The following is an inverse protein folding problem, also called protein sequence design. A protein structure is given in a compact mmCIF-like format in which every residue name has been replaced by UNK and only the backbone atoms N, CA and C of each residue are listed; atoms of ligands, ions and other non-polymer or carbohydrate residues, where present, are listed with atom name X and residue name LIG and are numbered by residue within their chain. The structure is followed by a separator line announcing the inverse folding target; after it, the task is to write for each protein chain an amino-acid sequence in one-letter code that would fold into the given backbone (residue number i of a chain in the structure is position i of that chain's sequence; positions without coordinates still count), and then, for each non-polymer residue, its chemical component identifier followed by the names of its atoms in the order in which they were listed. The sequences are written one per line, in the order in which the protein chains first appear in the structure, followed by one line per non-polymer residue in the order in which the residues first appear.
data_IF_676027128620
#
_entry.id   IF_676027128620
#
_cell.length_a   1.000
_cell.length_b   1.000
_cell.length_c   1.000
_cell.angle_alpha   90.00
_cell.angle_beta   90.00
_cell.angle_gamma   90.00
#
_symmetry.space_group_name_H-M   'P 1'
#
loop_
_entity.id
_entity.type
_entity.pdbx_description
1 polymer ?
#
# COMPACT_ATOMS: atom_id res chain seq x y z
N UNK A 1 -20.76 8.53 4.66
CA UNK A 1 -19.06 8.92 4.78
C UNK A 1 -18.48 7.79 3.85
N UNK A 2 -17.80 8.01 2.54
CA UNK A 2 -17.35 7.25 1.92
C UNK A 2 -16.37 6.16 2.84
N UNK A 3 -15.94 4.89 3.02
CA UNK A 3 -15.00 4.46 3.70
C UNK A 3 -14.07 4.96 3.29
N UNK A 4 -12.80 5.07 4.62
CA UNK A 4 -11.62 5.37 4.70
C UNK A 4 -10.52 4.46 4.05
N UNK A 5 -9.75 5.12 3.30
CA UNK A 5 -8.74 3.90 2.25
C UNK A 5 -7.83 4.31 2.81
N UNK A 6 -7.13 3.21 3.19
CA UNK A 6 -5.57 3.12 3.16
C UNK A 6 -4.75 2.21 2.02
N UNK A 7 -3.80 3.24 1.66
CA UNK A 7 -3.16 2.87 0.51
C UNK A 7 -1.59 2.53 1.02
N UNK A 8 -0.80 1.43 0.57
CA UNK A 8 0.43 0.99 1.31
C UNK A 8 1.16 1.23 -0.53
N UNK A 9 1.89 2.15 -0.12
CA UNK A 9 2.89 2.33 -1.25
C UNK A 9 4.14 1.61 -0.86
N UNK A 10 4.56 0.98 -2.59
CA UNK A 10 5.84 0.37 -2.15
C UNK A 10 6.02 -0.30 -3.64
N UNK A 11 7.42 -0.57 -3.65
CA UNK A 11 7.87 -1.37 -5.01
C UNK A 11 7.32 -2.95 -4.78
N UNK A 12 6.65 -3.30 -6.31
CA UNK A 12 6.75 -4.37 -6.70
C UNK A 12 7.51 -5.18 -7.49
N UNK A 13 7.83 -6.42 -7.12
CA UNK A 13 8.54 -7.28 -8.12
C UNK A 13 7.56 -7.71 -9.71
N UNK A 14 8.50 -7.88 -10.58
CA UNK A 14 7.54 -8.51 -11.62
C UNK A 14 8.49 -10.19 -12.44
N UNK A 15 7.91 -10.94 -12.59
CA UNK A 15 8.64 -12.16 -12.91
C UNK A 15 7.83 -12.47 -14.05
N UNK A 16 8.80 -12.73 -15.31
CA UNK A 16 8.19 -13.32 -16.35
C UNK A 16 8.68 -14.48 -16.80
N UNK A 17 7.67 -15.70 -16.67
CA UNK A 17 7.59 -16.89 -17.22
C UNK A 17 6.76 -16.83 -18.58
N UNK A 18 7.42 -17.57 -19.17
CA UNK A 18 7.72 -18.21 -20.57
C UNK A 18 6.58 -19.59 -20.52
N UNK A 19 5.61 -19.31 -20.80
CA UNK A 19 5.00 -20.75 -20.56
C UNK A 19 4.84 -21.29 -22.25
N UNK A 20 3.79 -22.48 -22.57
CA UNK A 20 3.73 -22.95 -23.96
C UNK A 20 2.52 -21.35 -24.24
N UNK A 21 2.04 -21.49 -24.00
CA UNK A 21 0.78 -20.27 -24.53
C UNK A 21 1.13 -19.22 -24.34
N UNK A 22 2.53 -18.22 -24.44
CA UNK A 22 3.14 -16.93 -24.71
C UNK A 22 3.89 -16.65 -23.55
N UNK A 23 3.62 -15.13 -22.51
CA UNK A 23 4.77 -14.97 -21.20
C UNK A 23 3.58 -14.78 -20.34
N UNK A 24 3.84 -14.73 -19.60
CA UNK A 24 3.08 -14.56 -17.97
C UNK A 24 3.63 -13.39 -17.23
N UNK A 25 3.46 -12.09 -16.68
CA UNK A 25 3.85 -12.01 -15.91
C UNK A 25 3.36 -12.15 -14.49
N UNK A 26 4.06 -12.10 -13.61
CA UNK A 26 3.31 -12.13 -11.97
C UNK A 26 3.85 -11.73 -11.33
N UNK A 27 2.98 -10.96 -10.48
CA UNK A 27 3.58 -9.82 -9.45
C UNK A 27 3.91 -10.51 -8.31
N UNK A 28 5.44 -10.40 -7.84
CA UNK A 28 5.56 -10.58 -6.70
C UNK A 28 5.87 -9.38 -5.43
N UNK A 29 5.30 -9.80 -4.39
CA UNK A 29 5.34 -8.83 -3.71
C UNK A 29 7.00 -8.87 -2.70
N UNK A 30 7.76 -7.86 -2.57
CA UNK A 30 9.24 -8.15 -2.15
C UNK A 30 8.90 -8.05 -0.20
N UNK A 31 8.04 -7.47 0.41
CA UNK A 31 7.41 -7.49 1.91
C UNK A 31 6.22 -7.80 1.97
N UNK A 32 5.79 -9.19 1.82
CA UNK A 32 4.38 -9.32 2.01
C UNK A 32 4.50 -9.67 3.82
N UNK A 33 5.08 -9.51 4.47
CA UNK A 33 4.57 -9.16 5.74
C UNK A 33 4.11 -8.29 6.07
N UNK A 34 4.76 -7.09 5.83
CA UNK A 34 3.97 -5.55 5.62
C UNK A 34 2.87 -5.68 5.01
N UNK A 35 2.48 -5.93 3.60
CA UNK A 35 1.16 -6.14 3.09
C UNK A 35 -0.03 -6.94 4.09
N UNK A 36 0.47 -8.05 4.55
CA UNK A 36 -0.50 -8.19 5.64
C UNK A 36 -0.82 -7.54 6.97
N UNK A 37 -0.14 -7.07 7.28
CA UNK A 37 -0.17 -6.23 8.69
C UNK A 37 -0.56 -5.15 8.21
N UNK A 38 -0.37 -4.20 7.33
CA UNK A 38 -1.16 -3.11 6.85
C UNK A 38 -2.78 -3.35 6.38
N UNK A 39 -2.75 -4.78 5.90
CA UNK A 39 -3.99 -5.08 5.33
C UNK A 39 -5.10 -5.48 6.46
N UNK A 40 -4.24 -6.23 7.95
CA UNK A 40 -4.79 -6.83 8.68
C UNK A 40 -5.84 -5.62 9.65
N UNK A 41 -4.77 -4.65 9.36
CA UNK A 41 -5.02 -3.32 10.11
C UNK A 41 -6.30 -2.34 9.76
N UNK A 42 -6.04 -2.35 8.13
CA UNK A 42 -7.28 -1.62 7.65
C UNK A 42 -8.81 -2.41 7.47
N UNK A 43 -8.70 -3.85 7.59
CA UNK A 43 -9.95 -5.16 8.13
C UNK A 43 -10.27 -4.78 9.13
N UNK A 44 -9.68 -4.59 10.86
CA UNK A 44 -9.92 -4.52 11.99
C UNK A 44 -10.37 -3.26 12.10
N UNK A 45 -10.13 -1.83 11.22
CA UNK A 45 -10.66 -0.79 11.38
C UNK A 45 -11.65 -0.14 10.22
N UNK A 46 -12.11 -1.73 9.50
CA UNK A 46 -13.29 -0.95 9.01
C UNK A 46 -12.76 0.08 7.45
N UNK A 47 -11.96 -0.15 7.01
CA UNK A 47 -11.18 0.89 6.10
C UNK A 47 -10.89 -0.09 4.61
N UNK A 48 -11.00 0.54 3.63
CA UNK A 48 -10.79 -0.16 2.11
C UNK A 48 -9.19 -0.24 2.37
N UNK A 49 -8.48 -0.87 1.66
CA UNK A 49 -6.87 -1.61 1.64
C UNK A 49 -7.27 -1.26 0.04
N UNK A 50 -5.39 -0.70 -0.57
CA UNK A 50 -4.99 -0.64 -1.57
C UNK A 50 -3.63 -0.42 -2.21
N UNK A 51 -3.03 -1.34 -2.70
CA UNK A 51 -1.86 -1.18 -2.73
C UNK A 51 -1.26 -0.21 -4.21
N UNK A 52 -0.20 0.42 -4.23
CA UNK A 52 0.09 1.59 -5.51
C UNK A 52 2.08 0.92 -5.49
N UNK A 53 1.83 0.34 -6.05
CA UNK A 53 3.14 -0.13 -6.81
C UNK A 53 4.24 1.60 -7.51
N UNK A 54 4.93 1.54 -6.82
CA UNK A 54 5.91 2.43 -8.04
C UNK A 54 6.91 2.27 -8.61
N UNK A 55 6.62 1.02 -8.68
CA UNK A 55 7.52 0.60 -9.86
C UNK A 55 6.49 1.18 -11.19
N UNK A 56 5.38 1.24 -11.35
CA UNK A 56 4.27 1.57 -12.14
C UNK A 56 3.94 2.75 -11.94
N UNK A 57 3.82 3.14 -10.93
CA UNK A 57 3.52 4.56 -10.60
C UNK A 57 4.42 5.58 -9.91
N UNK A 58 5.64 5.75 -10.25
CA UNK A 58 7.14 6.53 -9.60
C UNK A 58 6.65 7.91 -9.21
N UNK A 59 5.35 8.92 -10.25
CA UNK A 59 5.17 10.27 -9.50
C UNK A 59 4.27 10.18 -8.35
N UNK A 60 3.71 9.06 -7.84
CA UNK A 60 2.88 9.29 -6.47
C UNK A 60 4.24 9.62 -5.02
N UNK A 61 5.41 9.69 -5.24
CA UNK A 61 6.61 9.53 -4.33
C UNK A 61 6.80 10.84 -4.28
N UNK A 62 6.54 11.79 -5.36
CA UNK A 62 6.93 12.95 -5.30
C UNK A 62 5.73 14.40 -4.96
N UNK A 63 4.32 13.47 -5.77
CA UNK A 63 3.09 13.81 -5.41
C UNK A 63 2.68 13.73 -3.65
N UNK A 64 2.93 13.27 -3.29
CA UNK A 64 2.45 12.81 -1.67
C UNK A 64 4.15 13.09 -0.79
N UNK A 65 5.06 13.04 -1.16
CA UNK A 65 6.32 13.96 -0.54
C UNK A 65 7.14 12.83 0.07
N UNK A 66 6.97 11.32 -0.26
CA UNK A 66 7.37 10.51 -0.09
C UNK A 66 8.84 10.18 0.44
N UNK A 67 9.81 9.86 1.58
CA UNK A 67 10.59 10.21 1.58
C UNK A 67 11.32 8.67 1.74
N UNK A 68 10.65 7.92 1.97
CA UNK A 68 11.17 6.16 2.05
C UNK A 68 9.98 5.77 1.57
N UNK A 69 10.12 4.19 1.40
CA UNK A 69 9.34 3.71 1.40
C UNK A 69 9.85 2.19 2.11
N UNK A 70 8.58 1.60 2.18
CA UNK A 70 7.32 1.12 2.10
C UNK A 70 6.55 2.25 2.59
N UNK A 71 5.58 3.16 2.48
CA UNK A 71 5.07 4.06 3.21
C UNK A 71 3.09 4.14 2.59
N UNK A 72 2.45 4.70 3.86
CA UNK A 72 0.87 4.18 4.18
C UNK A 72 0.22 5.75 4.28
N UNK A 73 -0.72 5.92 2.62
CA UNK A 73 -1.51 6.68 2.47
C UNK A 73 -2.72 6.40 3.19
N UNK A 74 -3.09 7.90 4.21
CA UNK A 74 -4.72 7.63 4.51
C UNK A 74 -4.85 9.18 4.40
N UNK A 75 -6.22 9.36 3.49
CA UNK A 75 -6.36 10.87 3.75
C UNK A 75 -5.53 11.36 2.36
N UNK A 76 -5.06 12.81 2.84
CA UNK A 76 -4.07 13.60 1.96
C UNK A 76 -2.35 13.38 2.82
N UNK A 77 -2.37 12.72 3.94
CA UNK A 77 -1.34 12.42 4.66
C UNK A 77 -0.70 11.01 4.72
N UNK A 78 0.96 11.44 4.35
CA UNK A 78 2.16 10.38 4.42
C UNK A 78 2.06 9.54 5.76
N UNK A 79 2.01 8.27 6.71
CA UNK A 79 2.71 7.83 7.35
C UNK A 79 3.35 6.40 7.33
N UNK A 80 4.35 6.36 8.53
CA UNK A 80 5.20 5.15 8.39
C UNK A 80 4.38 3.93 9.00
N UNK A 81 5.24 2.95 8.84
CA UNK A 81 4.11 1.45 9.04
C UNK A 81 4.66 1.20 10.38
N UNK A 82 3.92 2.19 11.68
CA UNK A 82 3.72 1.92 12.85
C UNK A 82 2.24 1.44 13.14
N UNK A 83 2.19 0.30 13.74
CA UNK A 83 0.47 -0.14 14.13
C UNK A 83 -0.08 0.70 14.94
N UNK A 84 0.12 1.83 15.55
CA UNK A 84 -0.56 2.51 16.41
C UNK A 84 -0.39 3.57 16.06
N UNK A 85 0.27 4.25 15.16
CA UNK A 85 0.24 5.22 14.16
C UNK A 85 -0.64 5.17 13.29
N UNK A 86 -0.87 4.41 12.65
CA UNK A 86 -1.82 3.64 11.94
C UNK A 86 -3.57 4.13 12.17
N UNK A 87 -3.47 2.89 13.01
CA UNK A 87 -4.75 2.60 13.80
C UNK A 87 -5.22 4.36 14.37
N UNK A 88 -4.21 4.76 14.95
CA UNK A 88 -4.62 5.96 15.28
C UNK A 88 -5.19 7.26 13.84
N UNK A 89 -4.16 7.05 13.02
CA UNK A 89 -5.19 7.71 12.25
C UNK A 89 -6.12 7.66 11.21
N UNK A 90 -6.53 6.21 11.44
CA UNK A 90 -7.74 5.63 10.51
C UNK A 90 -8.94 6.41 11.29
N UNK A 91 -8.88 6.09 12.71
CA UNK A 91 -10.33 6.21 13.80
C UNK A 91 -10.14 8.59 13.09
N UNK A 92 -9.26 8.93 13.39
CA UNK A 92 -9.38 10.61 12.92
C UNK A 92 -9.95 10.75 12.32
N UNK A 93 -9.25 10.00 10.49
CA UNK A 93 -9.87 10.56 9.55
C UNK A 93 -11.31 9.66 9.32
N UNK A 94 -11.89 9.14 10.24
CA UNK A 94 -13.61 8.72 10.37
C UNK A 94 -14.11 9.67 11.52
N UNK A 95 -13.72 10.87 12.08
CA UNK A 95 -14.19 11.17 12.96
C UNK A 95 -14.72 12.38 12.46
#
# INVERSE_FOLDING_TARGET
MPPTEIKLVKELGYERIECTCGMAVLSKDPTPEITATVKKIAVEEGAKFSIIDTSVHPEVIKKYNIRELPAVIIGKNTYSIDENILRSAIRKEKA
#
